data_IF_055174225718
#
_entry.id   IF_055174225718
#
_cell.length_a   1.000
_cell.length_b   1.000
_cell.length_c   1.000
_cell.angle_alpha   90.00
_cell.angle_beta   90.00
_cell.angle_gamma   90.00
#
_symmetry.space_group_name_H-M   'P 1'
#
loop_
_entity.id
_entity.type
_entity.pdbx_description
1 polymer ?
#
# COMPACT_ATOMS: atom_id res chain seq x y z
N UNK A 1 -7.71 -22.65 -24.46
CA UNK A 1 -7.93 -20.83 -24.77
C UNK A 1 -8.43 -20.44 -23.57
N UNK A 2 -7.57 -19.49 -22.81
CA UNK A 2 -8.36 -19.33 -21.72
C UNK A 2 -9.28 -17.56 -22.02
N UNK A 3 -10.00 -17.43 -21.85
CA UNK A 3 -11.24 -16.00 -22.00
C UNK A 3 -10.23 -15.09 -21.19
N UNK A 4 -10.23 -14.06 -21.74
CA UNK A 4 -10.10 -12.73 -21.08
C UNK A 4 -11.15 -12.69 -20.14
N UNK A 5 -10.21 -11.76 -18.86
CA UNK A 5 -10.61 -11.86 -17.40
C UNK A 5 -11.28 -9.85 -18.25
N UNK A 6 -12.70 -9.67 -17.20
CA UNK A 6 -12.90 -8.70 -17.87
C UNK A 6 -12.63 -7.32 -17.13
N UNK A 7 -11.53 -6.56 -17.98
CA UNK A 7 -11.28 -5.34 -17.19
C UNK A 7 -11.27 -3.74 -17.47
N UNK A 8 -13.25 -4.16 -17.15
CA UNK A 8 -13.57 -2.46 -17.93
C UNK A 8 -14.30 -1.79 -17.07
N UNK A 9 -13.65 -1.55 -15.27
CA UNK A 9 -13.92 -0.81 -14.63
C UNK A 9 -12.96 0.63 -14.73
N UNK A 10 -12.04 0.17 -14.65
CA UNK A 10 -10.65 0.99 -14.66
C UNK A 10 -10.67 1.66 -15.50
N UNK A 11 -10.54 1.27 -17.21
CA UNK A 11 -10.57 1.94 -18.43
C UNK A 11 -11.49 3.19 -18.53
N UNK A 12 -12.66 3.09 -18.19
CA UNK A 12 -13.76 4.33 -18.09
C UNK A 12 -13.10 5.30 -17.65
N UNK A 13 -12.73 5.16 -16.17
CA UNK A 13 -12.79 6.06 -15.00
C UNK A 13 -11.78 6.75 -15.25
N UNK A 14 -10.82 6.53 -15.49
CA UNK A 14 -9.25 6.70 -15.66
C UNK A 14 -8.38 7.56 -17.16
N UNK A 15 -9.77 8.33 -17.81
CA UNK A 15 -9.64 8.38 -19.30
C UNK A 15 -9.84 10.56 -18.70
N UNK A 16 -8.42 11.20 -18.32
CA UNK A 16 -8.59 12.59 -18.73
C UNK A 16 -8.72 13.05 -19.76
N UNK A 17 -9.49 14.23 -19.25
CA UNK A 17 -9.80 15.23 -21.11
C UNK A 17 -8.05 15.60 -21.33
N UNK A 18 -8.19 15.19 -22.52
CA UNK A 18 -6.78 14.90 -23.34
C UNK A 18 -5.90 16.41 -23.31
N UNK A 19 -6.54 17.55 -23.17
CA UNK A 19 -5.53 18.57 -22.80
C UNK A 19 -5.41 19.08 -21.51
N UNK A 20 -5.46 18.60 -20.37
CA UNK A 20 -4.73 18.73 -18.93
C UNK A 20 -4.32 18.51 -18.24
N UNK A 21 -4.13 17.09 -18.74
CA UNK A 21 -3.66 15.61 -17.90
C UNK A 21 -1.97 15.71 -17.43
N UNK A 22 -2.30 15.82 -16.32
CA UNK A 22 -0.31 15.62 -15.65
C UNK A 22 0.01 14.29 -16.11
N UNK A 23 1.19 14.15 -16.86
CA UNK A 23 1.87 12.79 -17.01
C UNK A 23 2.52 11.92 -16.02
N UNK A 24 3.02 11.05 -15.70
CA UNK A 24 3.28 10.05 -14.85
C UNK A 24 5.05 9.69 -15.30
N UNK A 25 5.38 10.22 -13.73
CA UNK A 25 6.79 9.19 -13.91
C UNK A 25 7.48 8.23 -14.08
N UNK A 26 7.83 7.57 -15.12
CA UNK A 26 8.06 6.18 -14.84
C UNK A 26 9.27 5.48 -14.02
N UNK A 27 9.75 4.92 -13.38
CA UNK A 27 10.72 4.05 -12.77
C UNK A 27 10.71 3.11 -12.60
N UNK A 28 11.75 2.16 -12.83
CA UNK A 28 11.89 0.62 -12.19
C UNK A 28 10.59 0.12 -12.93
N UNK A 29 9.75 0.60 -14.46
CA UNK A 29 8.56 0.14 -14.96
C UNK A 29 7.37 0.17 -14.38
N UNK A 30 7.50 1.19 -13.05
CA UNK A 30 6.23 1.44 -12.33
C UNK A 30 5.80 3.03 -12.58
N UNK A 31 4.95 3.49 -12.98
CA UNK A 31 3.82 4.53 -13.37
C UNK A 31 4.02 5.32 -11.65
N UNK A 32 4.77 6.35 -11.76
CA UNK A 32 4.40 7.21 -10.17
C UNK A 32 3.85 8.71 -10.61
N UNK A 33 3.28 9.19 -9.32
CA UNK A 33 2.84 10.29 -9.56
C UNK A 33 2.11 10.70 -7.58
N UNK A 34 2.95 11.79 -7.38
CA UNK A 34 2.93 12.39 -5.97
C UNK A 34 2.51 13.57 -5.20
N UNK A 35 2.06 13.99 -5.02
CA UNK A 35 2.03 15.54 -4.29
C UNK A 35 3.20 16.36 -4.35
N UNK A 36 4.16 15.68 -4.00
CA UNK A 36 5.62 16.45 -3.96
C UNK A 36 6.25 16.83 -5.29
N UNK A 37 5.71 16.27 -6.26
CA UNK A 37 5.82 16.58 -7.74
C UNK A 37 5.62 17.58 -8.13
N UNK A 38 3.80 18.18 -7.76
CA UNK A 38 3.19 18.49 -7.81
C UNK A 38 3.29 20.05 -7.14
N UNK A 39 3.63 19.99 -5.96
CA UNK A 39 4.22 21.29 -5.09
C UNK A 39 5.39 21.56 -5.07
N UNK A 40 5.55 22.76 -5.78
CA UNK A 40 6.56 23.48 -5.70
C UNK A 40 6.79 24.09 -4.00
N UNK A 41 8.12 23.68 -3.63
CA UNK A 41 8.66 24.40 -2.30
C UNK A 41 8.96 23.63 -1.17
N UNK A 42 10.25 24.09 -0.87
CA UNK A 42 10.89 23.10 1.07
C UNK A 42 9.78 23.58 2.60
N UNK A 43 8.32 23.60 1.50
CA UNK A 43 8.28 24.36 3.39
C UNK A 43 7.08 23.23 3.64
N UNK A 44 6.59 22.76 4.76
CA UNK A 44 5.70 22.09 5.46
C UNK A 44 4.17 22.50 4.62
N UNK A 45 4.01 21.54 4.04
CA UNK A 45 2.16 21.76 3.36
C UNK A 45 1.44 21.40 4.21
N UNK A 46 0.55 22.07 5.32
CA UNK A 46 -0.43 21.92 5.84
C UNK A 46 -1.98 21.14 5.22
N UNK A 47 -1.90 19.78 5.13
CA UNK A 47 -3.13 19.32 4.49
C UNK A 47 -4.49 19.07 5.24
N UNK A 48 -5.12 20.29 5.12
CA UNK A 48 -6.19 20.32 5.92
C UNK A 48 -7.49 19.31 4.26
N UNK A 49 -8.43 19.16 4.99
CA UNK A 49 -9.40 18.07 4.61
C UNK A 49 -10.08 18.34 3.25
N UNK A 50 -10.16 19.71 2.78
CA UNK A 50 -10.51 20.29 1.18
C UNK A 50 -9.34 20.21 0.69
N UNK A 51 -8.14 20.07 0.74
CA UNK A 51 -6.88 19.56 -0.04
C UNK A 51 -6.55 18.54 -0.31
N UNK A 52 -6.86 17.62 0.91
CA UNK A 52 -6.88 16.14 0.81
C UNK A 52 -7.86 15.85 -0.71
N UNK A 53 -8.49 16.29 -0.10
CA UNK A 53 -10.13 16.17 -1.46
C UNK A 53 -9.32 16.14 -2.79
N UNK A 54 -8.99 17.54 -2.76
CA UNK A 54 -8.84 17.89 -4.29
C UNK A 54 -7.39 17.29 -4.63
N UNK A 55 -6.09 17.00 -3.88
CA UNK A 55 -4.90 15.99 -3.90
C UNK A 55 -5.64 15.24 -4.26
N UNK A 56 -6.46 13.97 -3.71
CA UNK A 56 -7.22 13.40 -4.38
C UNK A 56 -7.39 12.79 -5.58
N UNK A 57 -8.29 14.06 -6.07
CA UNK A 57 -9.40 13.89 -7.24
C UNK A 57 -8.10 14.23 -8.49
N UNK A 58 -7.10 15.17 -8.10
CA UNK A 58 -5.97 15.43 -8.81
C UNK A 58 -5.11 14.19 -9.29
N UNK A 59 -4.54 13.31 -8.77
CA UNK A 59 -3.61 12.20 -8.43
C UNK A 59 -4.14 11.15 -9.11
N UNK A 60 -5.99 11.12 -9.15
CA UNK A 60 -6.82 9.69 -9.55
C UNK A 60 -7.19 10.10 -10.87
N UNK A 61 -8.14 11.31 -11.07
CA UNK A 61 -8.67 11.49 -12.23
C UNK A 61 -7.90 12.63 -13.30
N UNK A 62 -6.99 13.15 -12.81
CA UNK A 62 -6.29 14.38 -13.66
C UNK A 62 -4.72 13.74 -14.13
N UNK A 63 -4.33 12.87 -13.79
CA UNK A 63 -3.30 11.83 -14.47
C UNK A 63 -3.13 10.98 -15.13
N UNK A 64 -2.45 11.14 -16.21
CA UNK A 64 -2.42 10.26 -17.46
C UNK A 64 -2.30 9.14 -16.58
N UNK A 65 -1.98 8.36 -16.04
CA UNK A 65 -2.03 6.54 -15.59
C UNK A 65 -1.91 5.90 -17.00
N UNK A 66 -2.47 5.54 -18.09
CA UNK A 66 -2.36 4.81 -18.95
C UNK A 66 -3.46 3.70 -18.25
N UNK A 67 -3.03 1.97 -19.17
CA UNK A 67 -4.09 1.11 -18.36
C UNK A 67 -2.65 0.79 -17.93
N UNK A 68 -3.42 0.51 -16.09
CA UNK A 68 -2.91 -0.25 -15.25
C UNK A 68 -3.03 -1.44 -14.63
N UNK A 69 -2.75 -2.23 -14.34
CA UNK A 69 -3.22 -3.42 -13.86
C UNK A 69 -3.47 -3.66 -12.09
N UNK A 70 -2.59 -2.83 -11.38
CA UNK A 70 -2.84 -2.40 -10.17
C UNK A 70 -2.58 -0.94 -10.14
N UNK A 71 -2.98 -0.22 -9.49
CA UNK A 71 -2.92 1.31 -8.46
C UNK A 71 -2.43 0.62 -7.38
N UNK A 72 -1.30 0.88 -6.74
CA UNK A 72 -0.87 1.37 -5.38
C UNK A 72 -0.91 3.12 -4.74
N UNK A 73 -1.63 2.91 -3.56
CA UNK A 73 -1.82 4.13 -2.97
C UNK A 73 -1.19 4.05 -1.46
N UNK A 74 -0.28 4.68 -1.60
CA UNK A 74 0.57 5.33 -0.27
C UNK A 74 -0.18 6.57 0.39
N UNK A 75 -0.90 6.26 1.43
CA UNK A 75 -1.54 7.17 2.29
C UNK A 75 -0.72 7.51 3.63
N UNK A 76 -1.04 8.76 3.93
CA UNK A 76 -0.44 9.29 4.69
C UNK A 76 -0.66 8.64 6.56
N UNK A 77 -0.28 8.96 7.05
CA UNK A 77 -0.42 7.61 8.68
C UNK A 77 -1.47 8.45 9.50
N UNK A 78 -1.91 7.63 10.09
CA UNK A 78 -2.99 7.98 11.19
C UNK A 78 -4.66 7.12 10.10
N UNK A 79 -5.38 8.15 11.00
CA UNK A 79 -7.02 7.97 10.63
C UNK A 79 -7.91 8.89 10.20
N UNK A 80 -7.32 9.69 9.30
CA UNK A 80 -7.88 11.12 8.98
C UNK A 80 -8.66 11.16 7.63
N UNK A 81 -9.25 12.12 7.17
CA UNK A 81 -10.21 12.75 6.03
C UNK A 81 -9.50 11.83 5.05
N UNK A 82 -8.31 11.55 4.99
CA UNK A 82 -7.57 10.92 3.65
C UNK A 82 -8.34 9.96 3.50
N UNK A 83 -8.30 8.60 4.21
CA UNK A 83 -8.71 7.46 4.10
C UNK A 83 -10.50 7.20 3.86
N UNK A 84 -11.25 8.20 4.89
CA UNK A 84 -12.56 8.32 4.31
C UNK A 84 -12.54 8.60 2.51
N UNK A 85 -12.11 9.79 2.44
CA UNK A 85 -11.69 10.67 1.02
C UNK A 85 -11.63 9.32 0.20
N UNK A 86 -10.69 8.75 0.22
CA UNK A 86 -10.38 7.72 -0.78
C UNK A 86 -11.80 6.59 -0.94
N UNK A 87 -12.16 6.14 0.31
CA UNK A 87 -13.08 4.61 0.29
C UNK A 87 -14.43 5.41 -0.32
N UNK A 88 -14.40 6.75 -0.25
CA UNK A 88 -15.77 7.48 -0.72
C UNK A 88 -15.55 7.41 -2.15
N UNK A 89 -14.05 8.13 -2.92
CA UNK A 89 -13.67 8.55 -4.40
C UNK A 89 -13.55 7.15 -5.27
N UNK A 90 -12.97 6.58 -4.16
CA UNK A 90 -12.17 5.00 -5.38
C UNK A 90 -12.91 3.67 -5.24
N UNK A 91 -12.92 3.22 -6.03
CA UNK A 91 -13.02 1.00 -5.92
C UNK A 91 -11.72 0.86 -5.07
N UNK A 92 -12.21 0.81 -4.17
CA UNK A 92 -10.85 0.04 -3.30
C UNK A 92 -11.09 -1.44 -3.30
N UNK A 93 -10.45 -2.25 -3.59
CA UNK A 93 -9.80 -3.43 -3.44
C UNK A 93 -9.32 -4.76 -2.53
N UNK A 94 -8.61 -3.40 -1.90
CA UNK A 94 -8.11 -4.18 -0.56
C UNK A 94 -6.96 -3.16 0.04
N UNK A 95 -7.09 -3.37 1.29
CA UNK A 95 -6.15 -2.72 2.01
C UNK A 95 -5.25 -3.73 2.52
N UNK A 96 -3.94 -3.33 2.59
CA UNK A 96 -2.89 -3.06 3.26
C UNK A 96 -2.25 -3.11 4.76
N UNK A 97 -2.60 -3.06 5.66
CA UNK A 97 -2.45 -2.11 7.72
C UNK A 97 -0.73 -2.51 7.21
N UNK A 98 -0.67 -1.71 7.47
CA UNK A 98 1.37 -2.12 8.08
C UNK A 98 1.33 -1.34 9.26
N UNK A 99 1.98 -2.04 10.27
CA UNK A 99 2.44 -1.19 11.84
C UNK A 99 4.09 -1.99 12.13
N UNK A 100 4.30 -1.66 13.29
CA UNK A 100 5.45 -1.96 14.66
C UNK A 100 4.68 -2.76 15.19
N UNK A 101 5.66 -3.43 16.19
CA UNK A 101 5.57 -3.97 17.59
C UNK A 101 5.02 -2.99 18.37
N UNK A 102 5.72 -1.45 18.73
CA UNK A 102 5.49 -0.68 19.82
C UNK A 102 3.88 -0.67 19.88
N UNK A 103 3.52 -0.37 21.35
CA UNK A 103 2.08 -0.08 21.49
C UNK A 103 1.38 0.37 20.78
N UNK A 104 2.31 1.89 20.99
CA UNK A 104 1.40 2.94 20.51
C UNK A 104 1.28 3.07 18.71
N UNK A 105 1.98 2.20 17.86
CA UNK A 105 1.56 1.97 16.28
C UNK A 105 0.35 0.86 16.47
N UNK A 106 0.61 -0.15 17.11
CA UNK A 106 -0.46 -0.79 17.36
C UNK A 106 -2.06 -0.45 17.68
N UNK A 107 -1.92 0.42 18.70
CA UNK A 107 -3.45 1.07 19.29
C UNK A 107 -3.82 2.07 17.55
N UNK A 108 -2.85 2.60 17.13
CA UNK A 108 -3.43 3.30 15.62
C UNK A 108 -3.88 2.94 14.57
N UNK A 109 -3.29 1.34 14.68
CA UNK A 109 -3.46 0.15 13.59
C UNK A 109 -5.45 -0.29 13.93
N UNK A 110 -5.15 -0.36 15.00
CA UNK A 110 -6.57 -1.11 15.58
C UNK A 110 -7.29 0.43 15.54
N UNK A 111 -7.14 1.50 15.69
CA UNK A 111 -8.60 2.30 15.22
C UNK A 111 -8.82 2.46 13.49
N UNK A 112 -7.52 1.99 12.66
CA UNK A 112 -7.45 2.41 11.16
C UNK A 112 -8.25 1.18 10.79
N UNK A 113 -7.87 -0.24 11.25
CA UNK A 113 -8.95 -1.15 10.94
C UNK A 113 -10.34 -1.23 11.39
N UNK A 114 -10.66 -0.83 12.45
CA UNK A 114 -12.49 -0.43 12.96
C UNK A 114 -12.93 0.56 12.09
N UNK A 115 -11.85 1.42 11.09
CA UNK A 115 -12.48 2.59 10.40
C UNK A 115 -12.38 1.80 9.10
N UNK A 116 -12.00 1.24 8.50
CA UNK A 116 -11.64 0.58 6.82
C UNK A 116 -12.93 -0.50 7.03
N UNK A 117 -13.59 -1.24 8.60
CA UNK A 117 -14.19 -1.69 8.50
C UNK A 117 -15.43 -1.54 8.47
N UNK A 118 -16.01 -0.37 9.01
CA UNK A 118 -16.50 0.99 9.19
C UNK A 118 -16.98 1.07 7.42
N UNK A 119 -16.40 1.18 7.27
CA UNK A 119 -16.28 2.08 5.60
C UNK A 119 -16.37 0.83 4.49
N UNK A 120 -16.58 -0.85 4.82
CA UNK A 120 -16.52 -1.78 4.44
C UNK A 120 -15.11 -1.74 3.15
N UNK A 121 -14.25 -1.42 3.45
CA UNK A 121 -12.82 -1.59 2.75
C UNK A 121 -12.00 -3.23 3.23
N UNK A 122 -12.04 -3.66 1.99
CA UNK A 122 -11.74 -5.25 2.02
C UNK A 122 -10.19 -4.80 2.86
N UNK A 123 -9.20 -5.74 3.72
CA UNK A 123 -8.38 -5.81 4.39
C UNK A 123 -7.65 -7.33 4.07
N UNK A 124 -6.48 -6.98 3.24
CA UNK A 124 -5.81 -8.41 2.66
C UNK A 124 -4.93 -8.97 3.72
N UNK A 125 -4.39 -7.70 4.79
CA UNK A 125 -3.77 -8.59 5.79
C UNK A 125 -3.12 -7.21 6.90
N UNK A 126 -1.86 -8.21 7.46
CA UNK A 126 -1.24 -6.98 8.09
C UNK A 126 0.09 -7.32 7.72
N UNK A 127 1.18 -6.49 7.48
CA UNK A 127 1.87 -6.21 7.18
C UNK A 127 3.09 -5.59 8.72
N UNK A 128 4.12 -6.39 9.70
CA UNK A 128 4.96 -6.10 11.03
C UNK A 128 6.09 -5.44 10.09
N UNK A 129 5.89 -4.28 10.11
CA UNK A 129 7.59 -3.79 10.05
C UNK A 129 8.09 -3.54 11.33
N UNK A 130 9.70 -3.72 11.29
CA UNK A 130 10.80 -3.62 12.34
C UNK A 130 10.23 -5.13 13.62
N UNK A 131 10.16 -6.25 12.80
CA UNK A 131 9.68 -7.17 14.55
C UNK A 131 10.94 -7.84 15.06
N UNK A 132 11.82 -7.37 14.71
CA UNK A 132 12.99 -7.68 15.23
C UNK A 132 14.31 -7.26 15.03
N UNK A 133 15.43 -6.99 15.51
CA UNK A 133 16.92 -6.93 15.03
C UNK A 133 17.55 -7.93 15.10
N UNK A 134 18.75 -8.14 14.26
CA UNK A 134 19.41 -8.92 13.94
C UNK A 134 20.65 -8.63 14.70
N UNK A 135 21.03 -9.11 15.94
CA UNK A 135 22.41 -9.02 16.08
C UNK A 135 23.81 -9.62 14.99
N UNK A 136 24.65 -8.40 14.61
CA UNK A 136 26.04 -8.74 14.40
C UNK A 136 26.81 -9.20 14.45
N UNK A 137 26.96 -9.83 15.43
CA UNK A 137 27.71 -10.52 15.83
C UNK A 137 27.54 -12.31 16.40
N UNK A 138 26.46 -12.74 16.56
CA UNK A 138 26.23 -14.08 16.66
C UNK A 138 24.90 -14.15 15.79
N UNK A 139 24.26 -13.51 15.18
CA UNK A 139 23.20 -14.00 14.38
C UNK A 139 21.47 -14.05 15.05
N UNK A 140 21.78 -13.61 16.43
CA UNK A 140 20.20 -13.84 17.73
C UNK A 140 19.34 -12.82 17.27
N UNK A 141 18.37 -13.50 16.54
CA UNK A 141 16.94 -12.43 16.98
C UNK A 141 16.50 -11.44 18.02
N UNK A 142 16.76 -10.43 17.98
CA UNK A 142 15.93 -9.70 19.24
C UNK A 142 14.94 -9.70 19.04
N UNK A 143 13.92 -9.55 19.66
CA UNK A 143 12.85 -9.02 19.61
C UNK A 143 12.39 -8.31 20.32
N UNK A 144 12.49 -7.17 20.68
CA UNK A 144 12.59 -5.72 21.47
C UNK A 144 11.30 -5.83 21.87
N UNK A 145 10.45 -5.95 21.49
CA UNK A 145 8.83 -5.80 21.77
C UNK A 145 7.98 -7.50 22.16
N UNK A 146 8.50 -8.05 21.63
CA UNK A 146 7.61 -9.47 21.74
C UNK A 146 6.57 -9.84 20.62
N UNK A 147 5.56 -10.35 21.23
CA UNK A 147 4.80 -11.11 20.38
C UNK A 147 3.54 -10.31 20.47
N UNK A 148 3.20 -9.16 20.98
CA UNK A 148 2.44 -7.58 20.72
C UNK A 148 1.36 -7.74 19.45
N UNK A 149 2.29 -7.71 18.41
CA UNK A 149 1.62 -7.40 16.85
C UNK A 149 0.83 -8.95 16.70
N UNK A 150 1.41 -9.96 17.07
CA UNK A 150 0.44 -11.23 17.04
C UNK A 150 -0.86 -11.48 17.59
N UNK A 151 -0.52 -10.70 18.94
CA UNK A 151 -1.80 -10.92 20.11
C UNK A 151 -3.05 -9.85 19.21
N UNK A 152 -2.23 -8.75 18.50
CA UNK A 152 -3.29 -7.43 18.24
C UNK A 152 -3.97 -8.05 16.80
N UNK A 153 -3.42 -8.65 15.73
CA UNK A 153 -3.94 -9.47 14.48
C UNK A 153 -4.69 -10.23 15.21
N UNK A 154 -4.49 -11.18 16.11
CA UNK A 154 -5.54 -11.54 16.03
C UNK A 154 -6.96 -11.68 16.45
N UNK A 155 -6.53 -10.10 17.50
CA UNK A 155 -7.82 -9.67 18.46
C UNK A 155 -8.83 -8.83 17.49
N UNK A 156 -8.09 -8.01 16.35
CA UNK A 156 -8.72 -7.93 15.10
C UNK A 156 -9.12 -8.85 14.09
N UNK A 157 -8.77 -9.81 14.22
CA UNK A 157 -9.28 -11.14 13.30
C UNK A 157 -8.71 -10.66 11.80
N UNK A 158 -7.19 -10.48 12.22
CA UNK A 158 -6.40 -10.27 10.70
C UNK A 158 -5.10 -11.06 10.60
N UNK A 159 -4.61 -11.78 9.83
CA UNK A 159 -3.85 -12.52 9.10
C UNK A 159 -2.29 -11.43 9.25
N UNK A 160 -1.34 -11.91 9.76
CA UNK A 160 -0.07 -11.27 9.09
C UNK A 160 0.49 -12.28 7.90
N UNK A 161 0.64 -10.88 7.05
CA UNK A 161 0.62 -11.79 5.93
C UNK A 161 1.89 -11.62 5.35
N UNK A 162 2.87 -10.72 6.16
CA UNK A 162 4.45 -10.58 6.03
C UNK A 162 5.04 -9.58 7.10
N UNK A 163 5.88 -10.39 7.38
CA UNK A 163 7.06 -9.42 8.96
C UNK A 163 8.39 -8.95 8.27
N UNK A 164 9.06 -7.80 8.78
CA UNK A 164 9.97 -7.22 8.44
C UNK A 164 10.81 -7.03 9.60
N UNK A 165 12.20 -7.25 9.03
CA UNK A 165 13.39 -7.02 10.38
C UNK A 165 14.09 -5.59 9.88
N UNK A 166 14.76 -5.18 11.08
CA UNK A 166 15.75 -3.70 11.30
C UNK A 166 16.52 -4.51 10.83
N UNK A 167 16.88 -3.92 9.14
CA UNK A 167 18.14 -4.14 8.64
C UNK A 167 18.80 -3.03 8.26
N UNK A 168 20.24 -2.68 8.27
CA UNK A 168 20.87 -1.24 7.87
C UNK A 168 21.04 -1.41 6.34
N UNK A 169 21.44 -2.59 5.65
CA UNK A 169 21.43 -2.66 4.53
C UNK A 169 20.14 -1.98 3.51
N UNK A 170 18.65 -2.34 4.00
CA UNK A 170 17.44 -1.44 3.87
C UNK A 170 18.08 -0.28 4.04
N UNK A 171 17.80 0.60 5.04
CA UNK A 171 18.05 2.00 5.31
C UNK A 171 18.91 2.62 4.12
N UNK A 172 19.93 2.12 4.07
CA UNK A 172 21.25 2.41 2.55
C UNK A 172 20.66 2.43 1.56
N UNK A 173 19.93 1.60 1.40
CA UNK A 173 18.86 1.31 -0.37
C UNK A 173 17.38 2.76 -0.33
N UNK A 174 16.77 2.73 1.24
CA UNK A 174 16.03 3.87 0.80
C UNK A 174 16.59 5.30 1.05
N UNK A 175 17.78 5.19 1.76
CA UNK A 175 18.56 6.34 1.69
C UNK A 175 19.23 7.11 0.10
N UNK A 176 19.43 5.79 -0.57
CA UNK A 176 20.32 5.71 -1.80
C UNK A 176 18.96 6.40 -3.13
N UNK A 177 17.47 6.30 -2.51
CA UNK A 177 16.23 5.68 -3.55
C UNK A 177 16.49 5.04 -4.69
N UNK A 178 17.19 3.56 -3.92
CA UNK A 178 17.37 2.45 -4.82
C UNK A 178 16.29 1.22 -4.04
N UNK A 179 15.33 0.99 -4.71
CA UNK A 179 14.35 0.08 -4.07
C UNK A 179 15.16 -1.44 -3.75
N UNK A 180 15.22 -1.94 -2.64
CA UNK A 180 15.68 -2.93 -2.48
C UNK A 180 15.77 -4.22 -3.26
N UNK A 181 15.08 -4.92 -3.51
CA UNK A 181 14.64 -5.53 -4.93
C UNK A 181 15.75 -5.57 -6.05
N UNK A 182 16.32 -4.32 -6.22
CA UNK A 182 17.45 -3.90 -7.31
C UNK A 182 18.28 -3.84 -6.75
N UNK A 183 18.76 -3.07 -6.04
CA UNK A 183 19.74 -3.61 -5.15
C UNK A 183 20.53 -4.72 -4.28
N UNK A 184 19.78 -4.85 -3.96
CA UNK A 184 19.53 -6.32 -3.23
C UNK A 184 19.16 -7.35 -3.50
N UNK A 185 19.04 -7.85 -4.37
CA UNK A 185 18.08 -8.92 -5.11
C UNK A 185 17.88 -10.49 -4.63
N UNK A 186 19.22 -10.82 -3.84
CA UNK A 186 19.45 -12.13 -3.63
C UNK A 186 18.90 -11.83 -1.87
N UNK A 187 18.62 -10.67 -1.39
CA UNK A 187 18.24 -10.63 0.03
C UNK A 187 17.13 -11.08 0.93
N UNK A 188 17.13 -11.08 1.70
CA UNK A 188 15.85 -11.97 2.60
C UNK A 188 14.87 -10.87 2.49
N UNK A 189 14.78 -9.75 2.48
CA UNK A 189 14.12 -8.55 2.28
C UNK A 189 13.41 -8.35 0.60
N UNK A 190 14.12 -8.40 -0.01
CA UNK A 190 13.99 -8.72 -1.23
C UNK A 190 13.23 -10.31 -1.66
N UNK A 191 13.20 -11.39 -1.21
CA UNK A 191 12.38 -12.28 -0.91
C UNK A 191 10.83 -11.89 -0.69
N UNK A 192 11.18 -11.50 0.75
CA UNK A 192 9.86 -10.70 1.45
C UNK A 192 8.70 -10.11 0.73
N UNK A 193 9.13 -9.19 -0.42
CA UNK A 193 8.96 -8.23 -0.78
C UNK A 193 8.08 -9.24 -2.07
N UNK A 194 9.00 -9.97 -2.73
CA UNK A 194 7.80 -10.86 -3.55
C UNK A 194 6.96 -11.48 -3.07
N UNK A 195 7.12 -12.19 -1.86
CA UNK A 195 5.81 -13.13 -1.82
C UNK A 195 5.02 -12.08 -0.49
N UNK A 196 5.13 -10.99 -0.24
CA UNK A 196 4.17 -10.39 -0.42
C UNK A 196 3.03 -9.76 -1.82
N UNK A 197 4.08 -9.30 -2.77
CA UNK A 197 3.36 -8.52 -3.89
C UNK A 197 2.50 -10.32 -4.59
N UNK A 198 3.13 -11.48 -4.69
CA UNK A 198 2.23 -12.43 -4.98
C UNK A 198 1.07 -12.80 -4.18
N UNK A 199 1.22 -12.68 -2.94
CA UNK A 199 -0.11 -12.63 -1.79
C UNK A 199 -1.03 -11.56 -2.65
N UNK A 200 -0.74 -10.56 -2.81
CA UNK A 200 -1.56 -9.20 -3.10
C UNK A 200 -2.11 -9.70 -4.24
N UNK A 201 -1.35 -9.70 -4.97
CA UNK A 201 -1.77 -9.83 -6.83
C UNK A 201 -2.59 -11.34 -6.58
N UNK A 202 -2.15 -12.44 -6.09
CA UNK A 202 -3.15 -13.41 -5.63
C UNK A 202 -4.84 -13.20 -5.10
N UNK A 203 -4.62 -12.60 -4.25
CA UNK A 203 -5.96 -12.08 -3.44
C UNK A 203 -6.90 -11.11 -4.59
N UNK A 204 -6.37 -10.24 -5.12
CA UNK A 204 -7.10 -9.57 -6.09
C UNK A 204 -7.56 -10.46 -7.34
N UNK A 205 -6.72 -11.39 -7.69
CA UNK A 205 -7.18 -11.95 -8.92
C UNK A 205 -8.25 -13.19 -8.48
N UNK A 206 -8.24 -13.36 -7.68
CA UNK A 206 -8.91 -14.66 -6.69
C UNK A 206 -10.59 -13.32 -6.59
N UNK A 207 -10.14 -12.28 -6.71
CA UNK A 207 -11.57 -11.57 -6.00
C UNK A 207 -12.10 -11.20 -7.28
N UNK A 208 -11.46 -10.69 -8.51
CA UNK A 208 -11.75 -10.52 -9.80
C UNK A 208 -12.86 -11.93 -10.64
N UNK A 209 -11.94 -13.40 -10.20
CA UNK A 209 -12.37 -14.34 -10.64
C UNK A 209 -13.93 -14.70 -10.26
N UNK A 210 -14.50 -14.29 -8.83
CA UNK A 210 -15.21 -14.37 -8.28
C UNK A 210 -16.08 -12.85 -8.92
N UNK A 211 -16.07 -12.40 -8.86
CA UNK A 211 -16.87 -11.20 -9.24
C UNK A 211 -17.43 -11.40 -10.82
N UNK A 212 -16.48 -11.83 -11.78
CA UNK A 212 -17.07 -12.47 -12.89
C UNK A 212 -18.00 -13.20 -12.96
N UNK A 213 -17.65 -14.22 -12.09
CA UNK A 213 -18.73 -15.70 -12.01
C UNK A 213 -20.24 -15.41 -11.57
N UNK A 214 -20.17 -14.17 -10.53
CA UNK A 214 -21.23 -14.10 -10.23
C UNK A 214 -22.14 -13.12 -10.73
N UNK A 215 -21.23 -12.56 -12.01
CA UNK A 215 -22.48 -11.65 -13.46
C UNK A 215 -23.06 -12.70 -14.11
N UNK A 216 -22.42 -13.97 -14.21
CA UNK A 216 -22.90 -14.93 -15.20
C UNK A 216 -24.15 -15.61 -14.35
N UNK A 217 -24.19 -15.59 -13.42
CA UNK A 217 -25.87 -15.96 -12.92
C UNK A 217 -26.83 -15.61 -12.48
#
# INVERSE_FOLDING_TARGET
MRKPIHWSTWRERFHPKPFLAALTLLNYQCANMSMGLLVSGENAVVWRGLMVMQALDRLTRHVAWGPLDCLVVDTPPGTGDTHLSLAQNLPIDGAIVVTTPQSAALQVTKRGVNMFEKLKVPIIGLVENMSHAMCSKCGTKNFIFGNETKKTANEMGLDIIESFEVDANMSECINSGKPAIYALPDSIHAEKYRRLANRVFKYISDKDINHAKAKEQ
#
